data_IF_736941872169
#
_entry.id   IF_736941872169
#
_cell.length_a   1.000
_cell.length_b   1.000
_cell.length_c   1.000
_cell.angle_alpha   90.00
_cell.angle_beta   90.00
_cell.angle_gamma   90.00
#
_symmetry.space_group_name_H-M   'P 1'
#
loop_
_entity.id
_entity.type
_entity.pdbx_description
1 polymer ?
#
# COMPACT_ATOMS: atom_id res chain seq x y z
N UNK A 1 -49.28 -21.02 -29.99
CA UNK A 1 -48.15 -22.23 -30.32
C UNK A 1 -47.10 -21.95 -31.24
N UNK A 2 -46.04 -22.07 -30.66
CA UNK A 2 -45.53 -23.03 -29.50
C UNK A 2 -44.13 -22.67 -29.03
N UNK A 3 -43.45 -22.07 -28.05
CA UNK A 3 -42.73 -22.56 -27.42
C UNK A 3 -41.50 -23.09 -28.02
N UNK A 4 -40.03 -22.52 -27.87
CA UNK A 4 -38.56 -23.52 -27.55
C UNK A 4 -37.73 -22.51 -27.19
N UNK A 5 -37.30 -22.59 -25.99
CA UNK A 5 -35.69 -22.34 -25.26
C UNK A 5 -35.00 -23.53 -26.15
N UNK A 6 -33.98 -23.25 -26.12
CA UNK A 6 -32.95 -23.08 -24.94
C UNK A 6 -32.10 -22.03 -24.84
N UNK A 7 -31.24 -22.08 -23.73
CA UNK A 7 -31.12 -22.86 -22.25
C UNK A 7 -29.71 -22.52 -22.60
N UNK A 8 -28.54 -22.50 -21.43
CA UNK A 8 -27.20 -23.09 -21.07
C UNK A 8 -26.58 -22.02 -22.10
N UNK A 9 -25.44 -21.23 -21.18
CA UNK A 9 -24.58 -21.18 -20.23
C UNK A 9 -23.50 -20.13 -19.87
N UNK A 10 -22.53 -19.72 -19.01
CA UNK A 10 -22.68 -19.29 -17.39
C UNK A 10 -22.55 -18.23 -16.91
N UNK A 11 -22.20 -17.81 -15.91
CA UNK A 11 -22.07 -17.11 -15.26
C UNK A 11 -20.14 -16.74 -14.69
N UNK A 12 -20.05 -16.00 -14.96
CA UNK A 12 -18.40 -15.80 -14.94
C UNK A 12 -18.69 -15.20 -13.31
N UNK A 13 -18.07 -16.62 -12.42
CA UNK A 13 -17.84 -16.59 -11.42
C UNK A 13 -16.34 -16.22 -10.86
N UNK A 14 -16.36 -14.92 -10.80
CA UNK A 14 -15.09 -14.51 -10.03
C UNK A 14 -14.00 -15.82 -9.41
N UNK A 15 -12.80 -16.02 -9.51
CA UNK A 15 -12.38 -17.47 -9.03
C UNK A 15 -12.05 -17.11 -7.44
N UNK A 16 -12.37 -17.39 -6.53
CA UNK A 16 -11.77 -17.60 -5.11
C UNK A 16 -10.75 -17.44 -4.97
N UNK A 17 -10.33 -16.60 -4.13
CA UNK A 17 -8.80 -16.77 -4.06
C UNK A 17 -8.43 -18.03 -3.41
N UNK A 18 -7.55 -18.83 -3.87
CA UNK A 18 -7.06 -20.10 -3.33
C UNK A 18 -6.64 -19.86 -1.85
N UNK A 19 -7.01 -20.93 -1.20
CA UNK A 19 -6.41 -21.20 0.26
C UNK A 19 -4.66 -21.05 0.60
N UNK A 20 -4.18 -20.46 0.69
CA UNK A 20 -2.38 -20.55 0.76
C UNK A 20 -2.05 -21.42 1.86
N UNK A 21 -1.52 -22.10 0.85
CA UNK A 21 -0.94 -23.57 1.45
C UNK A 21 0.66 -23.12 2.76
N UNK A 22 0.82 -24.26 3.34
CA UNK A 22 1.73 -24.29 4.12
C UNK A 22 3.25 -23.73 3.45
N UNK A 23 3.32 -23.79 2.63
CA UNK A 23 5.01 -22.99 1.13
C UNK A 23 4.36 -21.32 1.36
N UNK A 24 4.35 -20.63 2.11
CA UNK A 24 4.66 -19.19 2.37
C UNK A 24 5.66 -18.88 1.82
N UNK A 25 6.22 -18.75 0.83
CA UNK A 25 7.76 -18.21 0.55
C UNK A 25 8.23 -17.04 1.52
N UNK A 26 9.52 -17.94 2.21
CA UNK A 26 9.77 -16.95 3.23
C UNK A 26 9.60 -15.48 3.05
N UNK A 27 9.16 -14.88 3.91
CA UNK A 27 9.80 -13.54 3.28
C UNK A 27 10.76 -13.51 3.40
N UNK A 28 11.03 -12.06 2.06
CA UNK A 28 12.71 -11.74 1.39
C UNK A 28 13.81 -11.24 2.60
N UNK A 29 12.99 -10.97 3.25
CA UNK A 29 13.61 -9.97 4.39
C UNK A 29 14.18 -11.05 5.41
N UNK A 30 13.64 -11.66 5.66
CA UNK A 30 14.17 -13.21 6.98
C UNK A 30 15.37 -14.00 6.32
N UNK A 31 15.50 -14.01 5.25
CA UNK A 31 16.93 -14.70 3.99
C UNK A 31 18.09 -13.90 4.12
N UNK A 32 17.65 -12.58 3.99
CA UNK A 32 18.58 -11.71 3.50
C UNK A 32 19.23 -10.66 4.50
N UNK A 33 18.50 -11.11 6.00
CA UNK A 33 19.31 -10.26 7.11
C UNK A 33 19.17 -11.60 8.28
N UNK A 34 19.91 -12.52 8.31
CA UNK A 34 20.60 -13.46 9.23
C UNK A 34 20.50 -12.34 10.45
N UNK A 35 20.39 -13.61 11.72
CA UNK A 35 21.25 -13.20 12.92
C UNK A 35 22.46 -12.26 13.13
N UNK A 36 22.61 -11.32 13.57
CA UNK A 36 24.05 -10.29 13.63
C UNK A 36 25.04 -11.25 14.55
N UNK A 37 26.36 -11.45 14.15
CA UNK A 37 26.94 -11.99 14.22
C UNK A 37 28.45 -11.48 14.51
N UNK A 38 28.95 -10.60 14.23
CA UNK A 38 29.67 -9.07 14.00
C UNK A 38 29.63 -7.72 14.29
N UNK A 39 30.58 -6.89 14.83
CA UNK A 39 30.02 -5.53 14.33
C UNK A 39 30.06 -4.73 13.39
N UNK A 40 30.84 -5.32 12.41
CA UNK A 40 30.83 -5.06 10.78
C UNK A 40 29.39 -5.32 10.59
N UNK A 41 28.53 -6.63 10.45
CA UNK A 41 27.25 -6.60 10.25
C UNK A 41 26.46 -5.91 10.75
N UNK A 42 26.37 -5.31 12.19
CA UNK A 42 25.41 -4.60 12.73
C UNK A 42 25.49 -3.33 12.28
N UNK A 43 27.10 -2.95 11.85
CA UNK A 43 26.94 -1.51 11.02
C UNK A 43 26.40 -1.56 9.62
N UNK A 44 26.55 -2.32 8.93
CA UNK A 44 25.80 -2.50 7.82
C UNK A 44 24.25 -2.65 7.65
N UNK A 45 23.78 -3.53 8.94
CA UNK A 45 22.26 -3.35 9.39
C UNK A 45 21.75 -1.95 9.18
N UNK A 46 22.37 -1.25 10.03
CA UNK A 46 22.26 0.22 10.56
C UNK A 46 22.24 1.01 9.82
N UNK A 47 23.40 0.74 8.51
CA UNK A 47 22.95 1.96 7.76
C UNK A 47 22.36 1.49 6.63
N UNK A 48 21.93 0.26 6.15
CA UNK A 48 20.66 0.17 5.34
C UNK A 48 19.07 0.60 5.88
N UNK A 49 19.24 -0.03 7.32
CA UNK A 49 17.80 0.81 8.21
C UNK A 49 17.88 1.97 7.99
N UNK A 50 18.64 2.97 8.17
CA UNK A 50 18.85 4.34 8.16
C UNK A 50 18.27 5.10 6.81
N UNK A 51 19.18 3.82 5.58
CA UNK A 51 18.28 3.86 3.93
C UNK A 51 17.21 4.23 3.74
N UNK A 52 17.01 2.95 3.71
CA UNK A 52 15.29 2.42 3.66
C UNK A 52 14.34 3.06 4.79
N UNK A 53 14.64 3.62 6.26
CA UNK A 53 13.64 4.47 6.67
C UNK A 53 13.75 6.25 5.87
N UNK A 54 14.87 6.49 5.43
CA UNK A 54 14.66 7.62 4.54
C UNK A 54 13.77 7.35 3.81
N UNK A 55 13.49 6.29 2.56
CA UNK A 55 12.78 5.90 1.93
C UNK A 55 11.11 5.76 2.24
N UNK A 56 11.03 4.87 3.56
CA UNK A 56 9.69 4.92 3.85
C UNK A 56 9.44 6.33 4.61
N UNK A 57 9.42 6.64 4.80
CA UNK A 57 9.06 8.36 5.20
C UNK A 57 8.63 8.76 4.21
N UNK A 58 9.91 8.67 3.07
CA UNK A 58 9.23 10.07 1.63
C UNK A 58 8.19 9.79 1.15
N UNK A 59 7.78 7.63 1.29
CA UNK A 59 6.40 7.51 0.74
C UNK A 59 5.27 7.74 1.39
N UNK A 60 5.74 7.60 2.67
CA UNK A 60 4.24 7.84 3.21
C UNK A 60 4.01 9.28 2.97
N UNK A 61 4.74 10.41 3.60
CA UNK A 61 4.82 11.39 3.37
C UNK A 61 4.02 11.91 1.96
N UNK A 62 4.39 11.27 0.61
CA UNK A 62 3.76 11.59 -0.31
C UNK A 62 2.49 11.08 -0.18
N UNK A 63 2.06 10.03 -0.15
CA UNK A 63 0.77 9.30 0.49
C UNK A 63 -0.14 9.89 1.26
N UNK A 64 0.77 10.57 1.92
CA UNK A 64 -0.44 11.29 3.20
C UNK A 64 -0.72 12.50 2.79
N UNK A 65 0.40 13.00 1.91
CA UNK A 65 -0.43 14.90 1.13
C UNK A 65 -1.24 14.50 0.26
N UNK A 66 -1.30 13.11 -0.52
CA UNK A 66 -2.60 12.72 -1.08
C UNK A 66 -4.23 13.05 -0.66
N UNK A 67 -4.00 12.19 0.88
CA UNK A 67 -5.12 12.01 1.99
C UNK A 67 -5.05 13.09 2.16
N UNK A 68 -4.49 13.64 2.92
CA UNK A 68 -4.27 15.47 3.60
C UNK A 68 -5.26 16.37 2.39
N UNK A 69 -4.77 16.11 1.38
CA UNK A 69 -5.82 16.66 0.10
C UNK A 69 -7.33 16.63 -0.06
N UNK A 70 -7.12 15.43 -0.08
CA UNK A 70 -8.07 14.50 -0.19
C UNK A 70 -9.62 15.02 0.74
N UNK A 71 -9.09 15.02 1.88
CA UNK A 71 -9.48 15.49 3.52
C UNK A 71 -9.96 16.75 3.39
N UNK A 72 -9.23 17.78 2.61
CA UNK A 72 -9.34 19.25 2.79
C UNK A 72 -10.43 19.51 1.87
N UNK A 73 -10.35 18.71 0.60
CA UNK A 73 -11.45 18.85 -0.22
C UNK A 73 -12.71 18.46 -0.25
N UNK A 74 -12.67 17.48 0.74
CA UNK A 74 -14.06 16.56 1.40
C UNK A 74 -14.48 17.63 2.39
N UNK A 75 -14.06 18.75 3.43
CA UNK A 75 -14.45 19.53 4.24
C UNK A 75 -14.79 20.91 3.23
N UNK A 76 -14.35 20.91 2.16
CA UNK A 76 -14.52 22.16 1.39
C UNK A 76 -16.20 22.24 0.55
N UNK A 77 -15.95 20.67 0.36
CA UNK A 77 -17.30 20.48 -0.31
C UNK A 77 -18.18 20.25 0.66
N UNK A 78 -18.55 19.76 2.00
CA UNK A 78 -19.15 20.11 3.03
C UNK A 78 -19.60 21.39 3.49
N UNK A 79 -18.89 22.32 3.11
CA UNK A 79 -19.54 23.68 3.38
C UNK A 79 -20.01 24.41 2.16
N UNK A 80 -19.80 23.84 1.29
CA UNK A 80 -20.60 24.61 -0.33
C UNK A 80 -21.47 24.23 -0.90
N UNK A 81 -22.71 24.89 -1.22
CA UNK A 81 -24.00 25.02 -2.03
C UNK A 81 -23.52 23.82 -3.07
N UNK A 82 -24.29 22.54 -3.16
CA UNK A 82 -24.19 21.53 -3.75
C UNK A 82 -24.40 22.32 -5.35
N UNK A 83 -25.57 22.94 -5.73
CA UNK A 83 -25.80 23.91 -7.17
C UNK A 83 -24.98 24.55 -7.52
N UNK A 84 -23.96 24.77 -6.78
CA UNK A 84 -23.00 26.19 -7.19
C UNK A 84 -22.33 25.42 -8.09
N UNK A 85 -21.33 26.53 -9.09
CA UNK A 85 -20.62 26.31 -10.07
C UNK A 85 -18.76 26.02 -9.04
N UNK A 86 -18.82 26.27 -8.00
CA UNK A 86 -17.84 25.90 -7.03
C UNK A 86 -17.79 24.86 -6.62
N UNK A 87 -18.84 23.62 -6.42
CA UNK A 87 -18.92 22.44 -5.84
C UNK A 87 -18.65 21.54 -6.80
N UNK A 88 -19.17 21.82 -7.84
CA UNK A 88 -18.37 21.01 -9.21
C UNK A 88 -17.29 21.28 -9.44
N UNK A 89 -16.04 22.24 -9.40
CA UNK A 89 -14.59 22.38 -9.65
C UNK A 89 -14.14 21.68 -8.62
N UNK A 90 -14.61 21.52 -7.07
CA UNK A 90 -13.61 21.25 -5.93
C UNK A 90 -14.45 19.66 -5.75
N UNK A 91 -15.29 19.47 -6.24
CA UNK A 91 -15.78 17.59 -7.28
C UNK A 91 -15.03 16.88 -8.04
N UNK A 92 -14.57 17.43 -9.00
CA UNK A 92 -14.00 17.15 -10.31
C UNK A 92 -12.44 17.26 -9.64
N UNK A 93 -11.84 17.41 -8.92
CA UNK A 93 -10.18 17.93 -8.37
C UNK A 93 -10.28 16.53 -7.07
N UNK A 94 -11.18 16.44 -6.22
CA UNK A 94 -11.61 15.48 -5.37
C UNK A 94 -11.18 13.91 -5.90
N UNK A 95 -11.95 13.64 -6.85
CA UNK A 95 -12.97 12.53 -8.02
C UNK A 95 -11.06 12.58 -7.98
N UNK A 96 -10.14 13.33 -9.08
CA UNK A 96 -8.98 13.22 -9.81
C UNK A 96 -8.43 12.71 -8.33
N UNK A 97 -8.14 13.04 -7.68
CA UNK A 97 -7.35 12.71 -6.43
C UNK A 97 -7.67 11.29 -6.05
N UNK A 98 -8.98 10.97 -5.69
CA UNK A 98 -9.49 9.45 -5.87
C UNK A 98 -8.93 8.11 -6.66
N UNK A 99 -8.95 8.65 -8.01
CA UNK A 99 -8.76 8.24 -8.75
C UNK A 99 -7.23 7.50 -8.91
N UNK A 100 -6.27 8.76 -8.73
CA UNK A 100 -4.90 8.53 -8.32
C UNK A 100 -4.67 7.88 -7.22
N UNK A 101 -5.09 7.57 -6.56
CA UNK A 101 -5.36 6.45 -5.25
C UNK A 101 -5.40 5.26 -5.91
N UNK A 102 -6.08 4.63 -6.85
CA UNK A 102 -6.61 3.99 -7.41
C UNK A 102 -5.53 3.32 -8.49
N UNK A 103 -4.70 4.38 -9.09
CA UNK A 103 -3.31 4.11 -10.10
C UNK A 103 -2.37 3.20 -9.84
N UNK A 104 -2.25 2.42 -10.32
CA UNK A 104 -1.04 1.46 -10.53
C UNK A 104 0.05 2.08 -9.48
N UNK A 105 0.11 2.85 -9.59
CA UNK A 105 1.06 4.17 -8.97
C UNK A 105 1.86 3.94 -7.74
N UNK A 106 -0.11 4.30 -7.47
CA UNK A 106 -0.35 4.26 -6.02
C UNK A 106 -0.40 3.34 -5.16
N UNK A 107 -1.03 2.14 -5.70
CA UNK A 107 -0.62 0.71 -5.36
C UNK A 107 0.35 0.26 -5.15
N UNK A 108 1.37 0.11 -5.86
CA UNK A 108 2.88 0.10 -6.07
C UNK A 108 4.00 0.79 -5.03
N UNK A 109 3.08 2.17 -4.84
CA UNK A 109 3.80 3.10 -3.91
C UNK A 109 3.19 2.34 -1.67
N UNK A 110 2.13 1.98 -2.40
CA UNK A 110 1.63 0.95 -0.73
C UNK A 110 2.36 -0.14 -0.57
N UNK A 111 2.11 -0.63 -1.78
CA UNK A 111 2.88 -2.20 -1.62
C UNK A 111 4.61 -2.16 -1.44
N UNK A 112 5.44 -0.95 -1.32
CA UNK A 112 6.33 -0.80 -1.03
C UNK A 112 6.89 -0.23 0.02
N UNK A 113 5.90 0.56 0.46
CA UNK A 113 5.61 1.17 1.60
C UNK A 113 6.09 -0.08 2.84
N UNK A 114 4.62 -0.82 2.67
CA UNK A 114 4.58 -2.00 3.47
C UNK A 114 5.90 -2.62 3.18
N UNK A 115 6.55 -3.21 2.56
CA UNK A 115 7.64 -4.06 2.40
C UNK A 115 8.51 -3.47 3.27
N UNK A 116 8.81 -2.00 2.81
CA UNK A 116 9.94 -1.45 4.13
C UNK A 116 9.57 -1.19 5.05
N UNK A 117 8.69 -1.25 5.74
CA UNK A 117 7.90 -1.11 7.05
C UNK A 117 8.44 -2.76 7.17
N UNK A 118 8.44 -3.87 6.87
CA UNK A 118 8.74 -4.86 7.18
C UNK A 118 9.77 -5.04 7.59
N UNK A 119 10.55 -4.80 6.17
CA UNK A 119 12.12 -5.06 6.28
C UNK A 119 13.09 -4.42 7.44
N UNK A 120 12.34 -3.05 8.01
CA UNK A 120 12.90 -1.80 9.00
C UNK A 120 12.56 -3.04 9.96
N UNK A 121 11.52 -3.37 10.37
CA UNK A 121 10.88 -3.88 11.75
C UNK A 121 12.00 -5.02 12.05
N UNK A 122 12.23 -6.20 10.99
CA UNK A 122 13.06 -7.10 11.00
C UNK A 122 14.83 -7.04 11.22
N UNK A 123 15.33 -5.59 10.36
CA UNK A 123 16.13 -5.17 10.67
C UNK A 123 16.56 -4.32 12.07
N UNK A 124 15.49 -3.90 13.02
CA UNK A 124 15.79 -3.32 14.09
C UNK A 124 15.79 -4.46 15.35
N UNK A 125 14.92 -5.78 14.70
CA UNK A 125 14.45 -6.96 15.48
C UNK A 125 16.61 -7.36 15.94
N UNK A 126 16.75 -7.81 14.63
CA UNK A 126 18.34 -8.26 14.88
C UNK A 126 19.08 -7.37 15.16
N UNK A 127 19.15 -5.96 15.14
CA UNK A 127 20.50 -5.25 15.88
C UNK A 127 19.92 -5.35 17.06
N UNK A 128 18.58 -4.86 17.66
CA UNK A 128 18.12 -5.48 18.76
C UNK A 128 18.68 -6.52 19.57
N UNK A 129 18.49 -7.57 18.89
CA UNK A 129 18.89 -8.83 19.64
C UNK A 129 20.25 -8.93 20.09
N UNK A 130 21.31 -8.26 19.31
CA UNK A 130 22.62 -8.49 19.32
C UNK A 130 23.05 -7.31 19.93
N UNK A 131 22.41 -5.61 20.69
CA UNK A 131 22.88 -5.17 21.28
C UNK A 131 22.50 -6.17 22.80
N UNK A 132 21.56 -6.67 22.70
CA UNK A 132 21.15 -7.25 24.49
C UNK A 132 22.45 -7.91 25.15
#
# INVERSE_FOLDING_TARGET
SGTAGPGEQGGAGCPRPAPAGPDAAPCPCRSLYPPIASDGTRQKYKQEFDTDLKRYKRLCAEMDSVNDRLNQLSKQLDGIAEDSPQYQDVAEEYNRLKDSKRSPDYQSKKSESKALRNKLFHIKRMVSDYDK
#
